data_IF_530169994542
#
_entry.id   IF_530169994542
#
_cell.length_a   1.000
_cell.length_b   1.000
_cell.length_c   1.000
_cell.angle_alpha   90.00
_cell.angle_beta   90.00
_cell.angle_gamma   90.00
#
_symmetry.space_group_name_H-M   'P 1'
#
loop_
_entity.id
_entity.type
_entity.pdbx_description
1 polymer ?
#
# COMPACT_ATOMS: atom_id res chain seq x y z
N UNK A 1 1.92 -18.66 -11.62
CA UNK A 1 2.27 -18.75 -10.03
C UNK A 1 0.94 -18.70 -9.36
N UNK A 2 1.13 -19.45 -8.24
CA UNK A 2 -0.12 -19.84 -7.15
C UNK A 2 0.68 -18.65 -6.18
N UNK A 3 -0.19 -18.25 -5.12
CA UNK A 3 -0.30 -17.39 -4.47
C UNK A 3 1.30 -16.80 -4.01
N UNK A 4 1.20 -16.13 -3.93
CA UNK A 4 3.23 -15.79 -3.70
C UNK A 4 3.89 -15.59 -2.35
N UNK A 5 2.33 -15.90 -1.78
CA UNK A 5 3.21 -16.25 -0.04
C UNK A 5 1.87 -17.56 0.28
N UNK A 6 2.60 -18.92 0.82
CA UNK A 6 1.62 -20.10 1.22
C UNK A 6 0.18 -19.59 1.82
N UNK A 7 -0.58 -20.55 1.76
CA UNK A 7 -2.08 -20.54 2.92
C UNK A 7 -2.08 -20.64 4.52
N UNK A 8 -1.15 -20.18 4.63
CA UNK A 8 -1.02 -20.25 5.78
C UNK A 8 -0.87 -18.87 7.02
N UNK A 9 -1.06 -17.84 5.92
CA UNK A 9 -0.97 -16.52 6.66
C UNK A 9 -1.67 -15.59 5.89
N UNK A 10 -2.89 -14.76 6.57
CA UNK A 10 -2.99 -13.66 6.63
C UNK A 10 -1.69 -12.77 6.05
N UNK A 11 -1.70 -12.27 4.73
CA UNK A 11 -1.04 -11.41 3.89
C UNK A 11 -2.14 -10.00 3.79
N UNK A 12 -1.61 -8.85 4.57
CA UNK A 12 -2.51 -7.55 4.30
C UNK A 12 -2.00 -6.63 4.56
N UNK A 13 -2.22 -5.75 3.11
CA UNK A 13 -1.57 -4.35 3.52
C UNK A 13 0.31 -4.44 2.64
N UNK A 14 0.26 -4.56 1.53
CA UNK A 14 1.62 -5.30 1.31
C UNK A 14 2.76 -4.11 0.56
N UNK A 15 3.53 -3.91 1.33
CA UNK A 15 4.74 -3.05 0.64
C UNK A 15 5.86 -4.28 -0.13
N UNK A 16 6.13 -4.32 -1.62
CA UNK A 16 6.97 -5.22 -1.87
C UNK A 16 8.57 -4.39 -2.08
N UNK A 17 9.79 -4.93 -1.88
CA UNK A 17 11.17 -3.58 -1.94
C UNK A 17 12.19 -4.77 -2.39
N UNK A 18 13.16 -4.20 -2.96
CA UNK A 18 14.50 -5.49 -3.89
C UNK A 18 15.63 -4.79 -3.14
N UNK A 19 16.49 -5.72 -2.63
CA UNK A 19 17.77 -4.97 -2.54
C UNK A 19 18.52 -6.12 -3.29
N UNK A 20 19.88 -5.67 -4.14
CA UNK A 20 20.28 -6.36 -4.77
C UNK A 20 19.41 -7.80 -5.55
N UNK A 21 20.00 -8.95 -5.06
CA UNK A 21 18.62 -10.34 -5.83
C UNK A 21 17.83 -10.43 -4.67
N UNK A 22 17.78 -9.81 -3.31
CA UNK A 22 16.65 -9.94 -2.35
C UNK A 22 15.02 -9.42 -2.64
N UNK A 23 14.42 -9.85 -2.57
CA UNK A 23 13.06 -9.53 -2.24
C UNK A 23 12.56 -9.86 -0.88
N UNK A 24 11.39 -8.45 -0.70
CA UNK A 24 11.17 -8.59 0.77
C UNK A 24 9.46 -7.71 0.69
N UNK A 25 8.36 -8.49 1.25
CA UNK A 25 7.27 -8.28 1.60
C UNK A 25 7.03 -7.90 3.32
N UNK A 26 6.60 -6.72 3.01
CA UNK A 26 6.23 -6.47 4.83
C UNK A 26 4.57 -6.22 4.81
N UNK A 27 4.12 -6.64 6.11
CA UNK A 27 2.42 -6.78 6.08
C UNK A 27 2.32 -6.34 7.25
N UNK A 28 0.96 -5.81 7.42
CA UNK A 28 0.08 -5.70 8.36
C UNK A 28 -0.34 -6.59 9.61
N UNK A 29 0.11 -6.40 10.96
CA UNK A 29 -0.71 -7.48 11.66
C UNK A 29 -1.70 -6.76 12.84
N UNK A 30 -2.01 -5.72 12.77
CA UNK A 30 -3.42 -5.10 13.82
C UNK A 30 -2.83 -5.24 15.00
N UNK A 31 -3.73 -5.89 16.06
CA UNK A 31 -3.56 -5.69 17.28
C UNK A 31 -2.21 -6.66 17.76
N UNK A 32 -1.75 -7.65 16.70
CA UNK A 32 -1.03 -8.31 16.99
C UNK A 32 0.73 -8.62 17.24
N UNK A 33 1.23 -9.09 17.95
CA UNK A 33 2.73 -9.30 18.23
C UNK A 33 3.35 -10.47 17.63
N UNK A 34 4.33 -10.91 17.39
CA UNK A 34 5.14 -9.95 17.12
C UNK A 34 4.69 -8.88 15.71
N UNK A 35 4.79 -7.47 15.76
CA UNK A 35 4.70 -6.79 14.42
C UNK A 35 5.01 -6.34 13.45
N UNK A 36 4.49 -6.76 12.43
CA UNK A 36 5.44 -6.36 10.67
C UNK A 36 6.04 -7.25 10.11
N UNK A 37 5.95 -8.78 10.02
CA UNK A 37 6.20 -9.59 9.38
C UNK A 37 6.64 -9.41 8.30
N UNK A 38 8.45 -9.71 7.98
CA UNK A 38 9.05 -9.37 6.83
C UNK A 38 9.58 -10.51 6.20
N UNK A 39 9.11 -11.22 4.95
CA UNK A 39 8.94 -11.76 3.94
C UNK A 39 9.83 -12.18 3.38
N UNK A 40 11.16 -12.86 2.56
CA UNK A 40 11.78 -12.92 2.04
C UNK A 40 12.03 -14.00 1.04
N UNK A 41 12.37 -13.21 -0.42
CA UNK A 41 12.48 -14.64 -1.73
C UNK A 41 13.60 -13.90 -2.21
N UNK A 42 13.90 -15.05 -3.15
CA UNK A 42 15.22 -14.88 -4.29
C UNK A 42 14.44 -14.57 -5.47
N UNK A 43 13.44 -15.46 -5.77
CA UNK A 43 12.70 -15.52 -7.34
C UNK A 43 11.29 -14.85 -7.05
N UNK A 44 10.60 -13.91 -6.03
CA UNK A 44 9.15 -14.03 -5.97
C UNK A 44 8.18 -14.42 -6.61
N UNK A 45 8.68 -16.50 -6.23
CA UNK A 45 7.86 -17.01 -6.43
C UNK A 45 7.45 -18.19 -4.62
N UNK A 46 9.06 -18.21 -4.09
CA UNK A 46 9.20 -18.78 -2.96
C UNK A 46 9.48 -17.90 -1.57
N UNK A 47 8.95 -17.36 -0.82
CA UNK A 47 8.50 -16.86 0.60
C UNK A 47 8.48 -17.80 1.80
N UNK A 48 9.52 -16.81 2.47
CA UNK A 48 9.77 -17.65 3.67
C UNK A 48 9.50 -16.12 4.98
N UNK A 49 8.83 -16.52 5.80
CA UNK A 49 9.09 -15.66 6.82
C UNK A 49 10.60 -15.68 7.43
N UNK A 50 10.99 -14.36 7.22
CA UNK A 50 12.19 -14.23 7.31
C UNK A 50 12.97 -13.26 8.78
N UNK A 51 11.54 -12.23 9.72
CA UNK A 51 12.00 -11.70 10.69
C UNK A 51 10.47 -10.78 11.28
N UNK A 52 10.46 -10.02 11.75
CA UNK A 52 9.32 -9.27 12.95
C UNK A 52 10.42 -7.77 12.96
N UNK A 53 9.98 -6.85 12.72
CA UNK A 53 10.26 -5.90 12.64
C UNK A 53 10.00 -5.33 13.76
N UNK A 54 8.40 -5.39 14.86
CA UNK A 54 8.39 -4.96 15.55
C UNK A 54 8.35 -6.03 16.76
N UNK A 55 9.42 -5.85 17.79
CA UNK A 55 9.15 -7.26 18.47
C UNK A 55 9.26 -6.95 20.35
N UNK A 56 8.90 -5.61 20.45
CA UNK A 56 8.86 -5.35 21.89
C UNK A 56 7.67 -4.93 22.07
N UNK A 57 6.97 -4.68 23.44
CA UNK A 57 5.88 -4.06 23.92
C UNK A 57 5.94 -2.70 24.22
N UNK A 58 7.14 -2.12 24.20
CA UNK A 58 7.97 -0.64 24.54
C UNK A 58 7.44 -0.20 23.20
N UNK A 59 7.82 -0.83 21.65
CA UNK A 59 7.89 0.16 20.45
C UNK A 59 6.70 0.19 20.22
N UNK A 60 5.50 -0.43 20.55
CA UNK A 60 4.35 0.25 20.93
C UNK A 60 3.51 -0.85 21.62
N UNK A 61 2.15 -0.39 21.96
CA UNK A 61 1.12 -0.35 23.30
C UNK A 61 -0.02 -1.24 22.32
N UNK A 62 0.03 -2.85 22.28
CA UNK A 62 -1.17 -2.53 21.48
C UNK A 62 -2.54 -3.21 22.29
N UNK A 63 -1.93 -2.88 23.98
CA UNK A 63 -2.87 -4.45 24.73
C UNK A 63 -3.98 -3.78 24.93
N UNK A 64 -4.46 -2.76 24.95
CA UNK A 64 -5.71 -1.81 24.69
C UNK A 64 -6.65 -1.69 23.68
N UNK A 65 -6.36 -2.23 22.68
CA UNK A 65 -6.35 -1.73 21.65
C UNK A 65 -7.64 -2.31 20.89
N UNK A 66 -8.72 -2.23 20.16
CA UNK A 66 -9.81 -2.63 20.03
C UNK A 66 -9.54 -3.96 18.54
N UNK A 67 -10.76 -5.15 18.30
CA UNK A 67 -9.79 -6.00 17.32
C UNK A 67 -9.68 -5.37 15.94
N UNK A 68 -8.74 -5.56 15.19
CA UNK A 68 -8.90 -4.94 13.71
C UNK A 68 -8.08 -3.46 13.73
N UNK A 69 -7.62 -3.12 14.90
CA UNK A 69 -6.57 -2.20 14.96
C UNK A 69 -5.24 -2.21 15.47
N UNK A 70 -4.53 -1.52 15.22
CA UNK A 70 -2.99 -1.34 15.67
C UNK A 70 -2.24 -1.10 14.58
N UNK A 71 -1.96 -2.36 14.16
CA UNK A 71 -0.27 -2.05 12.93
C UNK A 71 -1.31 -1.97 11.60
N UNK A 72 -1.15 -1.01 11.23
CA UNK A 72 -1.22 -0.80 9.79
C UNK A 72 -0.67 -0.18 8.58
N UNK A 73 -0.75 -1.22 7.37
CA UNK A 73 -0.04 -0.96 6.06
C UNK A 73 1.13 -0.45 5.87
N UNK A 74 2.47 -1.60 6.66
CA UNK A 74 3.88 -1.08 6.97
C UNK A 74 4.51 -0.63 5.94
N UNK A 75 4.74 0.49 4.82
CA UNK A 75 6.11 0.58 3.97
C UNK A 75 7.33 -0.09 4.15
N UNK A 76 7.77 -0.81 3.63
CA UNK A 76 9.47 -1.07 3.63
C UNK A 76 10.08 -0.39 2.30
N UNK A 77 11.11 0.45 2.35
CA UNK A 77 11.95 1.27 1.87
C UNK A 77 13.54 0.89 2.19
N UNK A 78 13.90 1.17 1.05
CA UNK A 78 15.49 1.00 1.20
C UNK A 78 16.20 2.34 0.39
N UNK A 79 16.77 2.62 0.96
CA UNK A 79 17.54 4.07 0.69
C UNK A 79 18.70 3.62 0.32
N UNK A 80 19.10 3.63 -0.80
CA UNK A 80 20.59 2.60 -1.45
C UNK A 80 21.61 4.33 -1.33
N UNK A 81 21.19 4.84 -1.19
CA UNK A 81 22.38 6.64 -0.84
C UNK A 81 22.65 5.95 0.80
N UNK A 82 22.17 5.59 1.72
CA UNK A 82 22.22 5.40 3.16
C UNK A 82 22.99 4.25 3.50
N UNK A 83 22.47 3.42 2.44
CA UNK A 83 22.71 1.51 2.83
C UNK A 83 22.05 1.20 4.04
N UNK A 84 20.38 2.01 4.15
CA UNK A 84 19.64 2.18 5.00
C UNK A 84 18.52 1.07 4.87
N UNK A 85 17.46 0.22 5.60
CA UNK A 85 16.16 0.43 5.10
C UNK A 85 15.41 1.26 6.48
N UNK A 86 14.14 1.12 5.94
CA UNK A 86 12.89 2.44 6.77
C UNK A 86 11.69 1.40 6.60
N UNK A 87 10.81 1.45 7.74
CA UNK A 87 9.53 1.06 7.98
C UNK A 87 8.80 2.46 8.23
N UNK A 88 7.60 2.56 7.28
CA UNK A 88 7.23 3.64 7.46
C UNK A 88 5.45 2.66 7.84
N UNK A 89 5.11 3.23 9.15
CA UNK A 89 3.46 2.22 9.75
C UNK A 89 2.90 2.71 10.33
N UNK A 90 1.65 2.62 10.53
CA UNK A 90 0.85 3.53 11.03
C UNK A 90 -0.11 2.58 12.64
N UNK A 91 -0.21 2.99 13.48
CA UNK A 91 -0.80 2.30 14.36
C UNK A 91 -2.23 3.53 15.01
N UNK A 92 -3.42 2.57 14.11
CA UNK A 92 -4.62 2.71 14.56
C UNK A 92 -5.34 3.05 15.99
N UNK A 93 -5.59 4.12 16.78
CA UNK A 93 -5.72 3.53 18.13
C UNK A 93 -7.24 3.03 18.38
N UNK A 94 -7.90 3.92 16.90
CA UNK A 94 -9.55 3.54 17.14
C UNK A 94 -10.52 4.27 15.63
N UNK A 95 -11.44 4.08 15.54
CA UNK A 95 -11.96 4.10 13.74
C UNK A 95 -14.07 4.28 14.42
N UNK A 96 -13.99 5.25 14.00
CA UNK A 96 -15.63 5.23 14.53
C UNK A 96 -16.20 6.12 12.97
N UNK A 97 -17.00 5.71 12.17
CA UNK A 97 -17.62 5.91 11.13
C UNK A 97 -16.47 6.51 10.42
N UNK A 98 -16.63 8.33 9.94
CA UNK A 98 -15.39 8.94 9.29
C UNK A 98 -14.46 9.16 10.48
N UNK A 99 -13.88 9.16 11.38
CA UNK A 99 -13.05 9.67 12.53
C UNK A 99 -12.02 8.46 12.26
N UNK A 100 -11.02 8.79 11.93
CA UNK A 100 -9.45 7.52 12.24
C UNK A 100 -8.67 8.68 13.02
N UNK A 101 -8.68 7.65 14.35
CA UNK A 101 -7.51 8.09 15.17
C UNK A 101 -6.22 7.05 14.92
N UNK A 102 -5.25 7.87 14.54
CA UNK A 102 -3.71 7.20 13.64
C UNK A 102 -2.86 7.85 14.10
N UNK A 103 -1.71 7.38 14.34
CA UNK A 103 -0.08 7.62 14.57
C UNK A 103 0.74 7.11 13.62
N UNK A 104 1.09 7.34 12.75
CA UNK A 104 2.35 7.03 11.50
C UNK A 104 3.53 6.93 12.40
N UNK A 105 4.65 6.33 12.20
CA UNK A 105 6.02 6.37 12.77
C UNK A 105 6.80 5.79 11.76
N UNK A 106 8.09 5.60 11.89
CA UNK A 106 9.24 5.20 10.85
C UNK A 106 10.16 4.89 12.14
N UNK A 107 10.60 3.52 11.36
CA UNK A 107 12.01 3.16 11.91
C UNK A 107 13.25 2.82 10.96
N UNK A 108 14.06 2.63 11.63
CA UNK A 108 15.41 2.38 10.71
C UNK A 108 16.48 1.78 11.18
N UNK A 109 16.67 0.90 10.13
CA UNK A 109 18.04 -0.42 10.35
C UNK A 109 18.72 -0.19 8.73
N UNK A 110 19.94 -0.93 9.11
CA UNK A 110 21.15 -1.61 8.11
C UNK A 110 20.99 -2.73 8.12
N UNK A 111 20.61 -3.74 8.42
CA UNK A 111 20.80 -5.10 8.26
C UNK A 111 18.49 -5.03 8.46
N UNK A 112 18.46 -5.59 7.45
CA UNK A 112 16.44 -6.02 7.61
C UNK A 112 15.53 -6.80 8.52
N UNK A 113 16.84 -7.83 9.15
CA UNK A 113 16.41 -8.29 10.32
C UNK A 113 16.75 -7.56 11.79
N UNK A 114 16.83 -5.82 11.73
CA UNK A 114 17.40 -5.29 12.85
C UNK A 114 19.11 -5.21 13.32
N UNK A 115 19.60 -4.26 14.76
CA UNK A 115 18.53 -3.91 15.37
C UNK A 115 17.91 -2.83 14.45
N UNK A 116 16.30 -2.74 14.71
CA UNK A 116 15.57 -1.32 14.62
C UNK A 116 16.10 -0.29 15.36
N UNK A 117 15.78 0.83 15.12
CA UNK A 117 15.73 2.06 15.70
C UNK A 117 14.30 2.03 16.30
N UNK A 118 14.49 2.89 17.45
CA UNK A 118 12.95 3.27 18.40
C UNK A 118 12.32 4.13 16.95
N UNK A 119 10.96 3.92 17.04
CA UNK A 119 9.99 4.32 16.70
C UNK A 119 10.30 6.11 16.63
N UNK A 120 10.19 6.90 15.62
CA UNK A 120 9.84 8.50 15.25
C UNK A 120 8.48 8.61 14.70
N UNK A 121 7.81 9.48 15.81
CA UNK A 121 6.51 9.94 15.44
C UNK A 121 6.94 10.38 14.03
N UNK A 122 5.91 10.24 13.03
CA UNK A 122 6.00 11.73 11.51
C UNK A 122 4.58 12.30 11.71
N UNK A 123 3.39 12.05 11.95
CA UNK A 123 2.16 12.45 11.77
C UNK A 123 0.68 11.86 12.10
N UNK A 124 -0.48 12.27 12.43
CA UNK A 124 -1.36 11.84 12.81
C UNK A 124 -2.46 12.25 11.29
N UNK A 125 -2.47 12.85 10.19
CA UNK A 125 -2.92 13.64 9.57
C UNK A 125 -3.50 12.40 8.30
N UNK A 126 -3.57 11.54 8.78
CA UNK A 126 -4.24 9.72 8.00
C UNK A 126 -3.29 8.48 7.89
N UNK A 127 -3.73 7.81 7.33
CA UNK A 127 -3.08 6.61 7.01
C UNK A 127 -2.26 6.06 6.31
N UNK A 128 -2.00 4.29 5.72
CA UNK A 128 -1.38 3.77 4.86
C UNK A 128 -0.03 5.51 4.24
N UNK A 129 0.75 5.49 5.29
CA UNK A 129 2.21 6.18 5.21
C UNK A 129 3.05 5.17 4.37
N UNK A 130 4.23 5.80 3.49
CA UNK A 130 4.66 5.85 2.52
C UNK A 130 5.98 6.56 2.47
N UNK A 131 7.39 5.81 2.15
CA UNK A 131 8.16 7.01 2.12
C UNK A 131 8.43 6.82 0.61
N UNK A 132 9.31 8.23 -0.14
CA UNK A 132 10.16 7.63 -0.90
C UNK A 132 11.56 8.58 -0.95
N UNK A 133 12.62 8.03 -0.80
CA UNK A 133 13.42 8.84 -0.94
C UNK A 133 13.97 9.32 -2.32
N UNK A 134 14.41 10.72 -2.48
CA UNK A 134 14.59 11.18 -3.77
C UNK A 134 16.31 11.53 -3.90
N UNK A 135 16.10 11.14 -5.62
CA UNK A 135 17.93 11.67 -5.46
C UNK A 135 18.66 12.91 -5.27
N UNK A 136 17.93 13.58 -4.33
CA UNK A 136 18.26 14.71 -3.75
C UNK A 136 18.52 14.76 -2.30
N UNK A 137 18.28 13.69 -2.05
CA UNK A 137 18.55 13.52 -0.23
C UNK A 137 17.14 13.94 0.09
N UNK A 138 16.54 14.51 -0.05
CA UNK A 138 14.82 14.37 0.92
C UNK A 138 14.18 13.00 1.20
N UNK A 139 13.27 13.57 1.74
CA UNK A 139 12.62 12.19 2.17
C UNK A 139 11.22 12.74 2.21
N UNK A 140 10.47 11.79 0.87
CA UNK A 140 9.02 12.60 1.07
C UNK A 140 8.25 11.13 1.81
N UNK A 141 7.66 11.74 2.75
CA UNK A 141 5.83 11.11 3.23
C UNK A 141 4.95 11.60 2.69
N UNK A 142 4.21 10.37 2.33
CA UNK A 142 2.95 10.33 1.68
C UNK A 142 1.94 9.36 2.25
N UNK A 143 0.87 10.26 2.62
CA UNK A 143 -0.61 9.37 3.45
C UNK A 143 -1.70 10.07 2.57
N UNK A 144 -2.86 8.80 2.84
CA UNK A 144 -3.92 9.35 2.52
C UNK A 144 -4.61 10.26 3.96
N UNK A 145 -5.15 11.42 3.16
CA UNK A 145 -5.89 12.61 4.49
C UNK A 145 -7.43 12.08 4.05
N UNK A 146 -8.27 11.62 4.90
CA UNK A 146 -9.66 11.28 4.98
C UNK A 146 -10.60 12.42 5.24
N UNK A 147 -11.23 12.47 4.21
CA UNK A 147 -12.15 12.90 4.53
C UNK A 147 -13.41 13.21 5.34
N UNK A 148 -13.40 13.92 6.34
CA UNK A 148 -14.02 13.73 7.43
C UNK A 148 -15.51 14.56 7.15
N UNK A 149 -15.65 15.76 6.48
CA UNK A 149 -16.64 17.07 6.39
C UNK A 149 -17.62 16.45 5.69
N UNK A 150 -19.37 16.55 6.76
CA UNK A 150 -20.51 16.30 5.53
C UNK A 150 -21.03 16.88 4.71
N UNK A 151 -21.26 16.01 3.69
CA UNK A 151 -21.76 16.87 1.98
C UNK A 151 -20.69 16.43 1.30
N UNK A 152 -19.74 16.18 1.45
CA UNK A 152 -18.26 15.37 0.57
C UNK A 152 -18.64 14.04 0.18
N UNK A 153 -18.55 13.84 -1.00
CA UNK A 153 -18.96 12.91 -1.60
C UNK A 153 -17.98 11.65 -1.85
N UNK A 154 -16.47 12.22 -2.22
CA UNK A 154 -15.58 11.38 -2.49
C UNK A 154 -14.19 11.76 -1.37
N UNK A 155 -14.98 10.74 -0.07
CA UNK A 155 -13.69 10.68 0.65
C UNK A 155 -12.39 10.47 0.34
N UNK A 156 -11.10 11.13 0.96
CA UNK A 156 -9.39 11.14 0.88
C UNK A 156 -9.14 12.04 -0.44
N UNK A 157 -7.66 12.36 -0.32
CA UNK A 157 -7.01 12.81 -0.41
C UNK A 157 -5.21 12.41 -0.25
N UNK A 158 -4.46 12.13 -1.11
CA UNK A 158 -2.91 11.69 -0.86
C UNK A 158 -2.27 13.02 -0.01
N UNK A 159 -1.70 13.40 0.65
CA UNK A 159 -1.21 14.53 1.09
C UNK A 159 0.27 13.68 1.55
N UNK A 160 1.26 14.57 1.14
CA UNK A 160 2.58 14.96 1.33
C UNK A 160 3.12 15.90 2.32
N UNK A 161 4.36 15.43 2.83
CA UNK A 161 5.54 16.35 3.39
C UNK A 161 6.52 15.88 3.95
N UNK A 162 7.77 16.58 3.75
CA UNK A 162 8.85 16.18 3.85
C UNK A 162 9.27 16.10 5.40
N UNK A 163 9.94 14.57 5.52
CA UNK A 163 10.85 14.02 6.37
C UNK A 163 12.20 13.99 6.74
N UNK A 164 12.54 14.97 7.85
CA UNK A 164 14.21 14.82 8.05
C UNK A 164 14.69 14.51 9.20
N UNK A 165 15.28 13.21 8.79
CA UNK A 165 16.06 12.37 9.03
C UNK A 165 17.38 12.65 10.39
N UNK A 166 17.92 14.00 10.02
CA UNK A 166 18.38 14.41 10.88
C UNK A 166 17.76 15.31 12.06
N UNK A 167 16.63 15.92 12.17
CA UNK A 167 15.41 16.21 13.09
C UNK A 167 15.12 14.84 13.86
N UNK A 168 14.90 14.17 13.02
CA UNK A 168 13.89 12.84 13.32
C UNK A 168 12.48 13.53 13.56
N UNK A 169 12.04 14.59 12.65
CA UNK A 169 10.50 14.87 12.41
C UNK A 169 10.40 15.16 11.04
N UNK A 170 8.87 15.83 10.72
CA UNK A 170 8.47 16.47 9.29
C UNK A 170 8.55 17.50 9.43
N UNK A 171 8.70 18.13 8.04
CA UNK A 171 9.38 19.47 8.12
C UNK A 171 7.90 20.16 7.85
N UNK A 172 6.87 21.20 8.13
CA UNK A 172 5.99 21.90 8.06
C UNK A 172 4.57 20.66 8.49
N UNK A 173 3.55 20.82 7.45
CA UNK A 173 2.30 20.50 7.62
C UNK A 173 2.25 19.32 6.01
N UNK A 174 1.34 18.15 6.13
CA UNK A 174 1.06 17.65 5.19
C UNK A 174 0.09 18.68 4.45
N UNK A 175 0.40 18.53 3.00
CA UNK A 175 -0.10 19.14 1.97
C UNK A 175 -0.45 18.19 0.61
N UNK A 176 -1.83 18.97 0.42
CA UNK A 176 -2.55 17.58 -1.06
C UNK A 176 -1.66 17.53 -2.08
N UNK A 177 -2.13 16.94 -2.52
CA UNK A 177 -1.03 16.54 -4.39
C UNK A 177 -1.57 15.94 -5.05
N UNK A 178 -2.48 15.04 -4.91
CA UNK A 178 -3.41 14.41 -6.17
C UNK A 178 -4.84 14.10 -5.37
N UNK A 179 -5.53 13.41 -5.89
CA UNK A 179 -7.15 13.02 -5.37
C UNK A 179 -7.71 11.93 -6.28
N UNK A 180 -6.69 11.09 -7.24
CA UNK A 180 -7.09 10.02 -7.42
C UNK A 180 -7.26 10.04 -9.06
N UNK A 181 -6.95 9.09 -9.64
CA UNK A 181 -7.40 8.42 -11.02
C UNK A 181 -8.60 7.76 -11.63
N UNK A 182 -9.43 7.83 -10.49
CA UNK A 182 -10.80 7.46 -10.65
C UNK A 182 -12.25 8.08 -9.83
N UNK A 183 -13.17 7.63 -10.56
CA UNK A 183 -14.51 7.76 -9.66
C UNK A 183 -14.57 7.15 -8.50
N UNK A 184 -13.95 5.89 -8.26
CA UNK A 184 -14.02 5.21 -7.40
C UNK A 184 -14.20 5.71 -5.80
N UNK A 185 -13.67 6.76 -5.56
CA UNK A 185 -13.08 7.60 -4.39
C UNK A 185 -12.37 6.53 -3.20
N UNK A 186 -12.50 7.01 -2.01
CA UNK A 186 -11.60 6.70 -0.86
C UNK A 186 -10.20 5.84 -1.72
N UNK A 187 -9.59 7.04 -1.65
CA UNK A 187 -8.21 7.24 -2.38
C UNK A 187 -6.92 6.20 -1.37
N UNK A 188 -6.23 5.50 -0.98
CA UNK A 188 -5.31 5.24 -0.49
C UNK A 188 -4.12 4.63 -0.68
N UNK A 189 -3.51 4.07 -0.19
CA UNK A 189 -2.73 3.73 0.21
C UNK A 189 -1.12 3.94 -0.92
N UNK A 190 -0.42 5.34 -0.66
CA UNK A 190 0.50 5.89 -1.84
C UNK A 190 1.43 5.36 -1.58
N UNK A 191 2.10 4.83 -3.26
CA UNK A 191 3.44 4.97 -2.89
C UNK A 191 3.74 5.77 -4.37
N UNK A 192 4.80 6.89 -3.88
CA UNK A 192 5.52 7.50 -4.63
C UNK A 192 6.91 6.82 -4.91
N UNK A 193 7.35 6.89 -6.77
CA UNK A 193 8.31 6.49 -7.13
C UNK A 193 9.02 7.15 -8.30
N UNK A 194 10.50 7.25 -8.95
CA UNK A 194 11.11 8.39 -9.38
C UNK A 194 11.28 7.42 -10.94
N UNK A 195 10.73 7.83 -11.90
CA UNK A 195 11.42 6.86 -13.16
C UNK A 195 11.16 8.18 -14.22
N UNK A 196 12.51 8.15 -15.22
CA UNK A 196 12.91 8.55 -16.15
C UNK A 196 12.34 10.04 -16.00
N UNK A 197 12.69 10.78 -14.80
CA UNK A 197 12.24 12.51 -14.65
C UNK A 197 10.97 12.65 -14.34
N UNK A 198 10.43 11.76 -14.28
CA UNK A 198 8.81 11.85 -13.55
C UNK A 198 8.87 10.63 -11.90
N UNK A 199 8.10 11.49 -11.30
CA UNK A 199 7.16 11.33 -9.99
C UNK A 199 6.15 10.55 -10.46
N UNK A 200 5.87 9.16 -9.74
CA UNK A 200 4.88 8.22 -10.45
C UNK A 200 3.87 8.11 -8.63
N UNK A 201 2.75 8.22 -8.43
CA UNK A 201 1.90 7.92 -7.32
C UNK A 201 1.05 6.74 -7.79
N UNK A 202 1.73 5.55 -7.17
CA UNK A 202 0.34 4.81 -7.04
C UNK A 202 -0.68 4.53 -6.19
N UNK A 203 -1.77 3.97 -6.30
CA UNK A 203 -2.78 4.65 -5.16
C UNK A 203 -3.94 3.21 -5.26
N UNK A 204 -4.56 2.65 -4.32
CA UNK A 204 -5.85 2.13 -3.92
C UNK A 204 -6.65 2.80 -4.59
N UNK A 205 -7.95 2.60 -4.86
CA UNK A 205 -9.60 3.41 -4.95
C UNK A 205 -10.43 2.86 -4.86
N UNK A 206 -11.14 2.89 -4.44
CA UNK A 206 -12.90 2.39 -4.18
C UNK A 206 -12.74 1.59 -2.82
N UNK A 207 -12.09 1.82 -1.86
CA UNK A 207 -12.11 1.04 -0.53
C UNK A 207 -11.56 -0.56 -0.88
N UNK A 208 -11.75 -1.16 0.36
CA UNK A 208 -11.05 -2.32 0.39
C UNK A 208 -12.09 -3.84 0.14
N UNK A 209 -13.27 -3.15 -0.33
CA UNK A 209 -14.37 -3.86 -1.31
C UNK A 209 -13.89 -4.74 -2.30
N UNK A 210 -15.60 -4.86 -2.62
CA UNK A 210 -15.01 -5.66 -4.27
C UNK A 210 -15.08 -4.24 -5.37
N UNK A 211 -14.90 -3.36 -5.02
CA UNK A 211 -14.59 -2.04 -5.92
C UNK A 211 -13.16 -1.31 -5.91
N UNK A 212 -12.47 -2.39 -5.04
CA UNK A 212 -11.18 -1.88 -5.19
C UNK A 212 -10.06 -2.12 -6.31
N UNK A 213 -9.14 -1.10 -6.44
CA UNK A 213 -8.73 -0.94 -7.56
C UNK A 213 -7.24 -0.50 -7.53
N UNK A 214 -5.97 -0.57 -8.44
CA UNK A 214 -4.61 -0.13 -7.87
C UNK A 214 -5.36 1.17 -9.42
N UNK A 215 -4.79 2.31 -9.12
CA UNK A 215 -4.03 3.80 -9.71
C UNK A 215 -2.96 4.19 -9.44
N UNK A 216 -2.98 4.99 -10.83
CA UNK A 216 -1.45 5.46 -10.95
C UNK A 216 -1.31 7.22 -11.78
N UNK A 217 -0.95 7.79 -11.11
CA UNK A 217 -0.75 8.76 -11.60
C UNK A 217 0.96 9.26 -11.77
N UNK A 218 1.41 10.32 -12.93
CA UNK A 218 2.90 11.02 -12.40
C UNK A 218 3.06 12.73 -12.65
N UNK A 219 4.17 12.77 -12.27
CA UNK A 219 4.07 14.56 -12.49
C UNK A 219 5.76 15.31 -11.95
N UNK A 220 6.20 15.67 -13.62
CA UNK A 220 7.21 16.33 -13.68
C UNK A 220 7.97 16.61 -11.97
N UNK A 221 7.01 17.12 -11.04
CA UNK A 221 7.65 17.76 -9.86
C UNK A 221 7.48 17.10 -8.74
N UNK A 222 7.48 16.65 -7.86
CA UNK A 222 7.19 15.73 -6.46
C UNK A 222 6.05 16.30 -5.89
N UNK A 223 5.61 17.72 -6.07
CA UNK A 223 4.48 18.39 -5.40
C UNK A 223 3.01 18.19 -6.68
N UNK A 224 3.42 17.96 -7.50
CA UNK A 224 2.27 17.70 -8.65
C UNK A 224 2.98 19.28 -10.13
N UNK A 225 1.89 19.21 -10.73
CA UNK A 225 0.46 18.58 -10.79
C UNK A 225 0.30 17.53 -11.04
N UNK A 226 -0.48 16.32 -10.74
CA UNK A 226 -0.45 15.05 -10.51
C UNK A 226 -1.21 15.07 -12.37
N UNK A 227 -1.01 13.93 -13.28
CA UNK A 227 -2.20 13.70 -14.34
C UNK A 227 -2.26 12.32 -14.01
N UNK A 228 -3.79 11.81 -14.07
CA UNK A 228 -3.19 10.32 -13.80
C UNK A 228 -3.85 9.64 -15.05
N UNK A 229 -2.94 8.18 -15.26
CA UNK A 229 -3.15 7.72 -15.99
C UNK A 229 -4.45 7.00 -16.32
N UNK A 230 -4.82 7.82 -17.91
CA UNK A 230 -6.02 7.90 -19.25
C UNK A 230 -6.60 6.77 -18.95
N UNK A 231 -5.79 5.23 -18.93
CA UNK A 231 -6.90 3.58 -18.63
C UNK A 231 -6.77 3.07 -16.76
N UNK A 232 -6.64 4.36 -16.04
CA UNK A 232 -7.19 3.88 -14.90
C UNK A 232 -7.98 3.09 -14.74
N UNK A 233 -8.64 2.06 -13.98
CA UNK A 233 -7.59 1.21 -12.91
C UNK A 233 -6.55 0.89 -13.43
N UNK A 234 -5.26 0.50 -13.43
CA UNK A 234 -4.45 0.01 -13.80
C UNK A 234 -4.52 -1.83 -13.84
N UNK A 235 -4.89 -2.29 -12.14
CA UNK A 235 -5.37 -3.65 -11.68
C UNK A 235 -6.71 -3.05 -10.97
N UNK A 236 -7.92 -4.44 -11.18
CA UNK A 236 -9.00 -4.21 -10.83
C UNK A 236 -9.42 -6.04 -10.72
N UNK A 237 -10.48 -5.98 -10.23
CA UNK A 237 -11.31 -7.04 -10.34
C UNK A 237 -12.48 -6.95 -10.91
N UNK A 238 -12.82 -5.60 -11.12
CA UNK A 238 -14.32 -5.49 -11.74
C UNK A 238 -14.17 -4.31 -12.22
N UNK A 239 -14.47 -3.98 -13.63
CA UNK A 239 -14.37 -2.65 -14.41
C UNK A 239 -15.48 -1.80 -14.54
N UNK A 240 -15.82 -0.78 -14.97
CA UNK A 240 -16.81 0.11 -14.88
C UNK A 240 -17.45 0.95 -14.06
N UNK A 241 -16.99 0.41 -12.30
CA UNK A 241 -17.45 0.84 -11.18
C UNK A 241 -17.29 2.37 -11.03
N UNK A 242 -18.45 2.98 -10.55
CA UNK A 242 -18.19 4.56 -10.26
C UNK A 242 -18.73 4.53 -8.47
N UNK A 243 -18.43 5.39 -7.72
CA UNK A 243 -18.56 5.87 -6.69
C UNK A 243 -19.91 6.13 -5.86
N UNK A 244 -19.73 4.69 -5.34
CA UNK A 244 -21.70 4.88 -4.40
C UNK A 244 -21.09 5.16 -2.96
N UNK A 245 -21.19 6.03 -2.42
CA UNK A 245 -21.11 6.55 -1.26
C UNK A 245 -21.60 5.53 0.12
N UNK A 246 -22.52 4.66 0.03
CA UNK A 246 -22.90 3.71 0.57
C UNK A 246 -23.43 2.50 0.03
N UNK A 247 -22.73 1.45 0.19
CA UNK A 247 -22.88 0.03 0.20
C UNK A 247 -23.32 -0.45 2.13
N UNK A 248 -24.16 -0.25 2.28
CA UNK A 248 -24.75 -0.60 3.75
C UNK A 248 -24.83 -2.16 4.41
N UNK A 249 -24.30 -2.52 3.30
CA UNK A 249 -24.30 -3.87 2.86
C UNK A 249 -22.90 -4.52 2.60
N UNK A 250 -21.81 -4.53 3.68
CA UNK A 250 -20.73 -5.14 3.10
C UNK A 250 -20.64 -6.56 2.69
N UNK A 251 -21.46 -7.30 2.75
CA UNK A 251 -21.97 -8.85 2.67
C UNK A 251 -22.35 -9.48 1.72
N UNK A 252 -23.20 -8.34 1.29
CA UNK A 252 -23.67 -8.16 -0.29
C UNK A 252 -22.78 -7.94 -1.54
N UNK A 253 -22.12 -8.54 -2.20
CA UNK A 253 -20.85 -8.68 -3.02
C UNK A 253 -21.91 -8.09 -4.31
N UNK A 254 -22.38 -6.68 -4.32
CA UNK A 254 -23.19 -6.21 -5.21
C UNK A 254 -21.64 -5.82 -6.43
N UNK A 255 -20.65 -5.58 -6.49
CA UNK A 255 -19.54 -5.84 -7.58
C UNK A 255 -18.50 -6.99 -7.62
N UNK A 256 -19.25 -8.42 -6.91
CA UNK A 256 -18.79 -9.19 -7.38
C UNK A 256 -18.43 -9.45 -8.51
N UNK A 257 -17.44 -9.96 -9.54
CA UNK A 257 -17.23 -10.31 -11.00
C UNK A 257 -17.21 -11.91 -10.99
N UNK A 258 -18.05 -12.72 -11.24
CA UNK A 258 -17.46 -14.15 -11.43
C UNK A 258 -16.65 -14.52 -12.46
N UNK A 259 -16.51 -13.46 -13.55
CA UNK A 259 -15.30 -13.59 -14.41
C UNK A 259 -13.75 -13.84 -14.05
N UNK A 260 -13.56 -13.04 -12.70
CA UNK A 260 -12.19 -12.93 -12.01
C UNK A 260 -12.54 -13.32 -11.10
N UNK A 261 -11.02 -14.10 -10.82
CA UNK A 261 -10.30 -15.50 -9.93
C UNK A 261 -10.21 -14.81 -8.45
N UNK A 262 -9.54 -13.56 -8.71
CA UNK A 262 -9.18 -12.67 -7.72
C UNK A 262 -9.87 -11.27 -7.95
N UNK A 263 -10.96 -11.44 -6.52
CA UNK A 263 -11.81 -10.12 -6.00
C UNK A 263 -11.01 -9.38 -5.49
N UNK A 264 -11.51 -7.95 -5.04
CA UNK A 264 -11.00 -6.97 -4.29
C UNK A 264 -9.50 -6.34 -4.48
N UNK A 265 -9.65 -6.85 -5.95
CA UNK A 265 -7.43 -6.18 -6.24
C UNK A 265 -7.43 -4.75 -6.12
N UNK A 266 -6.25 -4.28 -5.28
CA UNK A 266 -6.42 -2.97 -4.71
C UNK A 266 -4.72 -2.85 -4.00
N UNK A 267 -4.39 -1.71 -3.43
CA UNK A 267 -3.77 -2.07 -2.92
C UNK A 267 -2.34 -2.44 -3.51
N UNK A 268 -1.16 -2.23 -4.30
CA UNK A 268 -0.40 -2.11 -4.90
C UNK A 268 0.67 -1.68 -4.81
N UNK A 269 2.38 -2.45 -4.83
CA UNK A 269 3.54 -2.13 -4.61
C UNK A 269 4.14 -2.67 -6.01
N UNK A 270 4.85 -2.05 -6.65
CA UNK A 270 5.71 -3.09 -7.32
C UNK A 270 7.02 -2.62 -7.28
N UNK A 271 7.87 -3.44 -7.82
CA UNK A 271 9.32 -4.25 -8.06
C UNK A 271 9.63 -4.34 -9.44
N UNK A 272 10.30 -3.60 -9.71
CA UNK A 272 11.96 -3.79 -10.96
C UNK A 272 13.04 -4.60 -10.67
N UNK A 273 12.72 -5.87 -11.48
CA UNK A 273 13.94 -7.01 -11.27
C UNK A 273 15.08 -6.40 -11.73
N UNK A 274 16.58 -7.05 -11.71
CA UNK A 274 17.71 -6.33 -12.17
C UNK A 274 17.68 -6.86 -13.95
N UNK A 275 16.63 -7.57 -14.11
CA UNK A 275 17.03 -8.28 -15.67
C UNK A 275 15.81 -6.76 -16.33
N UNK A 276 15.07 -6.23 -15.88
CA UNK A 276 14.17 -5.15 -15.82
C UNK A 276 12.54 -5.68 -16.18
N UNK A 277 12.36 -6.85 -15.59
CA UNK A 277 10.80 -7.29 -15.38
C UNK A 277 10.30 -6.58 -14.59
N UNK A 278 9.04 -5.85 -14.61
CA UNK A 278 8.26 -5.51 -13.12
C UNK A 278 6.81 -6.16 -13.09
N UNK A 279 6.83 -6.40 -11.82
CA UNK A 279 5.64 -7.47 -11.35
C UNK A 279 5.37 -6.22 -9.88
N UNK A 280 3.84 -6.28 -9.82
CA UNK A 280 2.94 -5.69 -9.23
C UNK A 280 2.76 -6.65 -8.20
N UNK A 281 3.24 -6.18 -6.63
CA UNK A 281 2.01 -6.78 -5.75
C UNK A 281 1.08 -6.68 -5.23
N UNK A 282 -0.14 -7.02 -4.87
CA UNK A 282 -1.10 -6.52 -4.43
C UNK A 282 -1.90 -7.18 -3.55
N UNK A 283 -3.07 -6.76 -2.80
CA UNK A 283 -4.05 -7.29 -2.05
C UNK A 283 -5.26 -7.92 -3.11
N UNK A 284 -5.33 -8.85 -2.65
CA UNK A 284 -6.78 -9.70 -3.39
C UNK A 284 -7.74 -10.45 -1.94
N UNK A 285 -8.37 -10.95 -3.06
CA UNK A 285 -9.50 -12.28 -2.12
C UNK A 285 -9.98 -12.78 -3.29
N UNK A 286 -9.99 -14.68 -2.29
CA UNK A 286 -11.02 -15.68 -3.08
C UNK A 286 -12.14 -16.12 -2.41
N UNK A 287 -13.28 -15.00 -2.93
CA UNK A 287 -14.34 -15.99 -1.96
C UNK A 287 -14.93 -17.24 -2.22
N UNK A 288 -15.53 -18.05 -1.28
CA UNK A 288 -15.37 -18.86 -1.19
C UNK A 288 -17.81 -18.77 -1.92
N UNK A 289 -17.99 -19.53 -2.84
CA UNK A 289 -19.22 -19.46 -3.65
C UNK A 289 -19.95 -20.93 -2.24
N UNK A 290 -21.41 -20.61 -2.66
CA UNK A 290 -22.31 -19.61 -2.78
C UNK A 290 -22.31 -18.32 -2.62
N UNK A 291 -21.77 -18.76 -0.86
CA UNK A 291 -22.25 -17.07 0.32
C UNK A 291 -20.52 -16.17 0.00
N UNK A 292 -19.77 -16.50 -0.72
CA UNK A 292 -18.98 -15.27 -1.13
C UNK A 292 -18.19 -14.75 -0.17
N UNK A 293 -17.84 -15.63 0.93
CA UNK A 293 -17.33 -15.10 2.17
C UNK A 293 -15.87 -15.58 2.09
N UNK A 294 -15.35 -14.18 2.36
CA UNK A 294 -13.59 -14.50 2.37
C UNK A 294 -13.10 -15.01 3.62
N UNK A 295 -13.35 -16.60 3.94
CA UNK A 295 -12.89 -16.72 5.77
C UNK A 295 -11.35 -16.92 5.55
N UNK A 296 -10.59 -16.81 4.45
CA UNK A 296 -9.12 -16.69 4.59
C UNK A 296 -8.31 -15.19 4.80
N UNK A 297 -9.82 -14.11 4.79
CA UNK A 297 -9.12 -13.03 4.62
C UNK A 297 -8.91 -12.58 3.36
N UNK A 298 -8.15 -11.13 3.60
CA UNK A 298 -7.12 -10.42 2.39
C UNK A 298 -5.92 -11.90 1.62
N UNK A 299 -5.66 -11.69 0.86
CA UNK A 299 -4.40 -12.70 0.49
C UNK A 299 -3.42 -11.38 -0.37
N UNK A 300 -2.85 -11.80 -0.73
CA UNK A 300 -1.26 -11.20 -1.90
C UNK A 300 -1.41 -11.72 -3.02
N UNK A 301 -1.21 -10.89 -4.05
CA UNK A 301 -1.66 -11.57 -5.51
C UNK A 301 -0.48 -10.82 -6.05
N UNK A 302 0.33 -11.06 -7.83
CA UNK A 302 1.10 -10.84 -8.24
C UNK A 302 0.69 -11.01 -9.55
N UNK A 303 1.02 -9.60 -9.85
CA UNK A 303 0.93 -9.69 -11.56
C UNK A 303 2.28 -8.98 -12.57
N UNK A 304 2.55 -9.65 -13.63
CA UNK A 304 3.31 -9.31 -14.37
C UNK A 304 2.97 -7.93 -15.24
N UNK A 305 4.12 -6.84 -14.98
CA UNK A 305 3.47 -5.76 -15.83
C UNK A 305 4.84 -5.19 -16.88
N UNK A 306 4.04 -4.40 -17.55
CA UNK A 306 5.30 -3.59 -18.29
C UNK A 306 5.23 -1.95 -18.33
N UNK A 307 6.12 -1.49 -18.87
CA UNK A 307 5.88 -0.04 -18.90
C UNK A 307 6.33 0.62 -20.57
N UNK A 308 5.01 1.25 -20.97
CA UNK A 308 4.60 1.04 -22.20
C UNK A 308 5.76 2.14 -22.94
N UNK A 309 5.68 3.00 -23.93
CA UNK A 309 6.59 3.31 -24.73
C UNK A 309 6.10 4.96 -23.73
N UNK A 310 4.59 5.65 -23.82
CA UNK A 310 4.27 6.39 -23.23
C UNK A 310 4.63 6.89 -21.35
N UNK A 311 5.40 5.61 -21.03
CA UNK A 311 5.96 5.57 -19.75
C UNK A 311 4.45 5.61 -18.84
N UNK A 312 3.71 4.54 -19.02
CA UNK A 312 3.05 4.18 -17.41
C UNK A 312 2.97 2.50 -17.95
N UNK A 313 2.87 2.09 -16.42
CA UNK A 313 2.10 0.79 -16.18
C UNK A 313 1.36 0.14 -16.67
N UNK A 314 1.30 -0.90 -16.94
CA UNK A 314 0.21 -2.09 -17.19
C UNK A 314 0.38 -3.13 -17.22
N UNK A 315 -0.48 -4.36 -16.78
CA UNK A 315 -0.59 -5.65 -17.22
C UNK A 315 0.48 -5.85 -18.09
N UNK A 316 0.95 -6.81 -18.21
CA UNK A 316 1.72 -7.66 -19.41
C UNK A 316 0.79 -7.98 -20.40
N UNK A 317 -0.61 -8.27 -20.67
CA UNK A 317 -1.18 -8.69 -21.43
C UNK A 317 -1.90 -6.87 -21.89
N UNK A 318 -1.81 -6.26 -21.61
CA UNK A 318 -2.44 -5.34 -21.62
C UNK A 318 -4.21 -4.93 -21.26
N UNK A 319 -4.55 -6.06 -20.23
CA UNK A 319 -5.76 -6.19 -19.65
C UNK A 319 -5.26 -4.80 -18.54
N UNK A 320 -6.60 -5.36 -17.61
CA UNK A 320 -6.54 -4.24 -16.48
C UNK A 320 -7.26 -5.61 -15.30
N UNK A 321 -8.03 -6.45 -15.44
CA UNK A 321 -8.64 -7.19 -14.46
C UNK A 321 -7.44 -8.58 -13.96
N UNK A 322 -7.68 -8.21 -12.61
CA UNK A 322 -6.20 -9.46 -12.08
C UNK A 322 -6.44 -11.13 -12.10
N UNK A 323 -5.26 -11.40 -12.16
CA UNK A 323 -4.94 -13.00 -13.06
C UNK A 323 -4.61 -13.52 -12.21
N UNK A 324 -4.65 -15.08 -11.67
CA UNK A 324 -4.21 -16.03 -11.46
C UNK A 324 -3.16 -16.68 -12.11
N UNK A 325 -2.09 -16.38 -12.06
CA UNK A 325 -0.99 -17.30 -12.63
C UNK A 325 -0.39 -18.63 -11.94
#
# INVERSE_FOLDING_TARGET
>A
LEAAVGADHLVLDVSCRRKGDDYYIAVSTFEWMPGIPVYHSKDMKNWELYTHVLTDDEEVDLKKLPSAKGIWAPCLTYCEQEDLFYVVYGVMNSMNARYFDVDNFVIIAKDIRGPWSKPVYLHSAGFDASMLHDDDGRKWVVSLEWETREGYEKPGAICMVEYSPEKKEVIGYPKRIWNGGTDRGCIEAPHLTKRNGYYYIMCAEGGTGYNHCVTMGRAKNVWGPYEGDPTNPIVTSVPGVSYERQDPDHLKPKYYNPESVLQKSGHGSYVETPLGEVYLVHLCARPFAPELRCTLGRETAIQKMKWTEEGWLRMYDDDNLAKEY
#
